data_IF_210922117073
#
_entry.id   IF_210922117073
#
_cell.length_a   1.000
_cell.length_b   1.000
_cell.length_c   1.000
_cell.angle_alpha   90.00
_cell.angle_beta   90.00
_cell.angle_gamma   90.00
#
_symmetry.space_group_name_H-M   'P 1'
#
loop_
_entity.id
_entity.type
_entity.pdbx_description
1 polymer ?
#
# COMPACT_ATOMS: atom_id res chain seq x y z
N UNK A 1 -55.74 4.08 12.41
CA UNK A 1 -54.30 3.86 11.20
C UNK A 1 -54.42 2.59 11.37
N UNK A 2 -54.88 2.07 9.99
CA UNK A 2 -54.63 0.19 10.11
C UNK A 2 -53.15 -0.46 9.40
N UNK A 3 -52.65 -1.11 10.21
CA UNK A 3 -51.75 -1.96 9.67
C UNK A 3 -52.14 -3.23 8.90
N UNK A 4 -51.57 -3.47 8.00
CA UNK A 4 -51.88 -4.71 7.13
C UNK A 4 -50.52 -5.05 7.48
N UNK A 5 -50.94 -6.41 7.91
CA UNK A 5 -49.98 -7.97 7.95
C UNK A 5 -50.10 -8.70 6.66
N UNK A 6 -49.48 -9.07 5.93
CA UNK A 6 -49.29 -10.04 4.74
C UNK A 6 -48.40 -11.04 5.26
N UNK A 7 -48.43 -12.64 4.63
CA UNK A 7 -48.24 -13.96 5.55
C UNK A 7 -47.08 -14.34 4.38
N UNK A 8 -46.20 -15.54 5.55
CA UNK A 8 -45.19 -16.08 4.91
C UNK A 8 -46.13 -16.88 3.91
N UNK A 9 -45.49 -17.57 3.28
CA UNK A 9 -45.55 -18.71 2.26
C UNK A 9 -43.88 -19.79 2.31
N UNK A 10 -44.02 -20.72 3.03
CA UNK A 10 -42.85 -21.93 2.93
C UNK A 10 -43.42 -22.92 2.01
N UNK A 11 -42.77 -23.16 0.59
CA UNK A 11 -42.86 -24.19 -0.02
C UNK A 11 -41.61 -25.26 0.36
N UNK A 12 -41.86 -25.95 0.86
CA UNK A 12 -40.78 -27.20 1.22
C UNK A 12 -41.13 -28.36 -0.61
N UNK A 13 -40.09 -28.67 -0.82
CA UNK A 13 -40.04 -29.75 -2.30
C UNK A 13 -39.03 -30.26 -2.04
N UNK A 14 -39.01 -31.86 -1.66
CA UNK A 14 -38.35 -33.18 -1.10
C UNK A 14 -38.48 -33.68 -2.76
N UNK A 15 -37.49 -34.07 -3.32
CA UNK A 15 -37.55 -34.95 -4.14
C UNK A 15 -36.38 -36.09 -3.94
N UNK A 16 -36.45 -37.15 -3.78
CA UNK A 16 -36.38 -38.45 -4.20
C UNK A 16 -35.83 -39.11 -5.08
N UNK A 17 -34.31 -39.47 -5.66
CA UNK A 17 -34.03 -39.85 -6.73
C UNK A 17 -32.88 -40.91 -6.91
N UNK A 18 -32.99 -41.92 -6.68
CA UNK A 18 -32.39 -43.56 -7.05
C UNK A 18 -31.31 -43.42 -8.13
N UNK A 19 -30.12 -44.03 -7.42
CA UNK A 19 -29.10 -45.13 -7.70
C UNK A 19 -28.88 -45.34 -9.63
N UNK A 20 -27.45 -45.42 -9.16
CA UNK A 20 -26.94 -46.13 -10.09
C UNK A 20 -25.09 -46.57 -9.78
N UNK A 21 -25.17 -47.59 -9.83
CA UNK A 21 -23.92 -48.49 -9.37
C UNK A 21 -23.07 -48.74 -10.51
N UNK A 22 -21.73 -47.75 -10.33
CA UNK A 22 -20.76 -48.16 -11.43
C UNK A 22 -19.21 -48.57 -11.03
N UNK A 23 -19.01 -49.37 -10.91
CA UNK A 23 -18.12 -50.35 -11.08
C UNK A 23 -16.21 -48.84 -11.51
N UNK A 24 -16.02 -48.42 -9.88
CA UNK A 24 -14.76 -48.15 -9.86
C UNK A 24 -13.25 -49.40 -9.73
N UNK A 25 -12.21 -48.66 -11.05
CA UNK A 25 -10.79 -49.39 -11.77
C UNK A 25 -10.17 -48.51 -10.54
N UNK A 26 -9.58 -49.64 -9.69
CA UNK A 26 -8.91 -49.13 -8.95
C UNK A 26 -7.09 -48.95 -9.24
N UNK A 27 -7.24 -47.85 -9.60
CA UNK A 27 -5.75 -47.43 -9.86
C UNK A 27 -5.06 -46.98 -8.57
N UNK A 28 -4.05 -48.00 -8.21
CA UNK A 28 -3.59 -47.41 -7.00
C UNK A 28 -2.38 -46.14 -7.69
N UNK A 29 -2.75 -45.09 -7.79
CA UNK A 29 -2.00 -43.82 -7.45
C UNK A 29 -1.22 -44.02 -6.18
N UNK A 30 0.21 -43.72 -6.08
CA UNK A 30 1.10 -43.59 -5.25
C UNK A 30 1.02 -41.76 -4.66
N UNK A 31 -0.07 -41.61 -3.73
CA UNK A 31 0.06 -40.11 -3.43
C UNK A 31 1.42 -39.56 -2.88
N UNK A 32 2.23 -39.06 -3.76
CA UNK A 32 3.27 -38.36 -3.09
C UNK A 32 2.77 -37.35 -1.77
N UNK A 33 3.04 -37.85 -0.68
CA UNK A 33 2.48 -37.02 1.02
C UNK A 33 3.08 -36.00 0.91
N UNK A 34 2.88 -34.48 0.27
CA UNK A 34 2.67 -33.11 0.49
C UNK A 34 3.42 -32.79 1.79
N UNK A 35 4.69 -33.23 1.45
CA UNK A 35 5.90 -32.84 3.19
C UNK A 35 5.46 -31.81 3.34
N UNK A 36 4.54 -31.58 5.12
CA UNK A 36 4.11 -30.11 5.33
C UNK A 36 5.70 -29.02 5.37
N UNK A 37 5.22 -27.92 5.16
CA UNK A 37 6.46 -26.76 4.84
C UNK A 37 7.00 -26.32 6.21
N UNK A 38 7.74 -27.09 6.03
CA UNK A 38 8.62 -26.89 7.50
C UNK A 38 8.30 -25.13 8.01
N UNK A 39 8.24 -24.94 9.32
CA UNK A 39 7.69 -24.27 9.98
C UNK A 39 8.87 -23.33 10.34
N UNK A 40 9.46 -22.43 9.53
CA UNK A 40 11.09 -22.29 9.83
C UNK A 40 10.48 -21.24 10.60
N UNK A 41 10.95 -21.61 12.06
CA UNK A 41 11.17 -20.70 13.19
C UNK A 41 11.57 -19.28 12.53
N UNK A 42 11.27 -17.97 12.84
CA UNK A 42 11.79 -16.76 12.65
C UNK A 42 13.55 -16.80 13.36
N UNK A 43 13.82 -17.06 12.32
CA UNK A 43 15.63 -16.57 12.22
C UNK A 43 15.60 -15.43 13.08
N UNK A 44 17.11 -15.57 14.06
CA UNK A 44 17.39 -14.38 15.23
C UNK A 44 17.42 -13.63 14.11
N UNK A 45 16.83 -12.09 14.25
CA UNK A 45 17.34 -10.90 13.72
C UNK A 45 18.74 -10.33 13.43
N UNK A 46 19.52 -10.87 12.24
CA UNK A 46 20.69 -10.21 12.19
C UNK A 46 20.85 -8.75 12.36
N UNK A 47 22.23 -8.38 12.63
CA UNK A 47 22.59 -6.74 13.22
C UNK A 47 22.29 -5.64 11.47
N UNK A 48 22.57 -4.80 11.41
CA UNK A 48 22.95 -4.10 10.13
C UNK A 48 24.08 -4.33 9.56
N UNK A 49 25.51 -4.64 10.32
CA UNK A 49 26.90 -5.15 9.68
C UNK A 49 26.54 -6.44 8.94
N UNK A 50 25.21 -7.39 8.64
CA UNK A 50 24.97 -8.57 8.03
C UNK A 50 24.46 -8.48 7.30
N UNK A 51 23.60 -7.11 6.99
CA UNK A 51 23.04 -6.57 5.75
C UNK A 51 23.89 -6.77 4.28
N UNK A 52 23.93 -7.73 3.46
CA UNK A 52 24.10 -7.84 2.22
C UNK A 52 23.80 -6.95 1.22
N UNK A 53 24.31 -5.11 1.57
CA UNK A 53 23.73 -3.81 0.90
C UNK A 53 23.97 -4.39 -0.91
N UNK A 54 25.45 -4.81 -1.07
CA UNK A 54 24.93 -4.80 -2.92
C UNK A 54 23.93 -5.13 -3.32
N UNK A 55 23.36 -6.77 -2.48
CA UNK A 55 21.82 -6.98 -3.05
C UNK A 55 20.27 -6.13 -2.52
N UNK A 56 20.50 -5.01 -1.20
CA UNK A 56 19.98 -4.65 -1.30
C UNK A 56 18.83 -3.66 -2.74
N UNK A 57 17.57 -4.44 -3.35
CA UNK A 57 17.40 -3.60 -4.21
C UNK A 57 15.70 -3.71 -4.22
N UNK A 58 15.30 -4.45 -5.92
CA UNK A 58 13.82 -4.51 -5.48
C UNK A 58 12.93 -5.68 -4.95
N UNK A 59 12.06 -5.56 -4.52
CA UNK A 59 11.46 -6.54 -3.57
C UNK A 59 11.70 -6.65 -1.99
N UNK A 60 13.14 -5.67 -1.83
CA UNK A 60 13.03 -5.61 -0.09
C UNK A 60 12.15 -4.33 0.33
N UNK A 61 12.02 -4.64 1.58
CA UNK A 61 11.00 -3.80 2.34
C UNK A 61 11.53 -2.98 3.57
N UNK A 62 11.50 -1.77 3.94
CA UNK A 62 11.22 -1.35 5.50
C UNK A 62 10.37 -1.56 6.21
N UNK A 63 10.12 -2.40 7.57
CA UNK A 63 8.85 -2.61 7.92
C UNK A 63 9.10 -1.91 9.79
N UNK A 64 8.91 -1.44 10.02
CA UNK A 64 8.48 -1.10 11.55
C UNK A 64 6.86 -1.52 11.86
N UNK A 65 7.39 -2.28 13.40
CA UNK A 65 7.06 -3.09 13.70
C UNK A 65 7.01 -2.91 15.36
N UNK A 66 6.15 -2.88 16.27
CA UNK A 66 4.96 -2.74 17.82
C UNK A 66 5.36 -4.38 18.30
N UNK A 67 5.86 -5.00 19.37
CA UNK A 67 4.64 -5.63 19.99
C UNK A 67 3.71 -5.09 20.71
N UNK A 68 2.79 -5.85 20.84
CA UNK A 68 2.03 -5.70 21.83
C UNK A 68 2.59 -5.70 23.62
N UNK A 69 2.31 -5.14 24.17
CA UNK A 69 2.63 -5.15 25.52
C UNK A 69 1.88 -6.23 26.01
N UNK A 70 2.70 -7.38 26.69
CA UNK A 70 2.07 -8.08 27.80
C UNK A 70 1.02 -7.42 28.93
N UNK A 71 -0.22 -8.14 29.42
CA UNK A 71 -1.17 -7.14 30.11
C UNK A 71 -0.83 -5.97 31.15
N UNK A 72 -1.08 -5.01 30.56
CA UNK A 72 -0.96 -3.83 31.56
C UNK A 72 -0.74 -2.42 30.96
N UNK A 73 -1.00 -1.98 29.86
CA UNK A 73 -1.58 -0.83 29.48
C UNK A 73 -0.09 -0.29 28.34
N UNK A 74 1.17 -1.10 28.65
CA UNK A 74 2.72 -0.55 27.84
C UNK A 74 2.94 -1.13 26.60
N UNK A 75 3.31 -0.31 25.46
CA UNK A 75 3.68 -0.98 24.30
C UNK A 75 4.99 -1.25 24.21
N UNK A 76 5.12 -2.35 23.52
CA UNK A 76 6.12 -2.87 23.60
C UNK A 76 7.36 -2.52 22.79
N UNK A 77 8.40 -2.89 22.49
CA UNK A 77 9.52 -1.86 21.68
C UNK A 77 9.18 -1.96 19.97
N UNK A 78 9.69 -1.19 19.74
CA UNK A 78 9.16 -0.65 18.17
C UNK A 78 10.61 -1.07 17.29
N UNK A 79 10.76 -1.72 16.46
CA UNK A 79 11.51 -2.17 15.52
C UNK A 79 11.48 -2.03 14.41
N UNK A 80 12.65 -0.73 13.65
CA UNK A 80 12.25 -1.47 12.21
C UNK A 80 13.59 -2.38 11.83
N UNK A 81 13.32 -3.22 10.47
CA UNK A 81 13.57 -4.40 9.72
C UNK A 81 14.03 -3.88 8.40
N UNK A 82 14.52 -4.21 8.21
CA UNK A 82 14.90 -4.46 6.49
C UNK A 82 14.71 -6.00 6.11
N UNK A 83 13.55 -6.08 5.61
CA UNK A 83 13.49 -7.39 4.85
C UNK A 83 13.79 -8.24 3.87
N UNK A 84 14.34 -9.23 3.02
CA UNK A 84 14.52 -9.55 1.72
C UNK A 84 13.65 -10.07 1.01
N UNK A 85 13.63 -10.12 -0.48
CA UNK A 85 12.37 -10.94 -0.60
C UNK A 85 12.12 -12.43 -0.11
N UNK A 86 13.22 -12.69 -0.02
CA UNK A 86 13.15 -14.08 0.57
C UNK A 86 12.54 -14.37 2.24
N UNK A 87 12.60 -13.01 2.91
CA UNK A 87 12.07 -13.60 4.35
C UNK A 87 13.21 -12.88 5.45
N UNK A 88 14.22 -12.86 5.14
CA UNK A 88 15.39 -12.85 5.55
C UNK A 88 15.33 -11.60 6.05
N UNK A 89 15.67 -11.52 8.03
CA UNK A 89 15.21 -10.02 8.74
C UNK A 89 16.17 -9.21 9.09
N UNK A 90 16.86 -7.99 9.12
CA UNK A 90 17.84 -7.54 9.39
C UNK A 90 17.02 -6.24 10.09
N UNK A 91 17.75 -6.20 11.72
CA UNK A 91 17.13 -5.27 12.14
C UNK A 91 18.44 -4.04 12.47
N UNK A 92 17.99 -3.23 11.90
CA UNK A 92 18.33 -1.26 11.90
C UNK A 92 18.68 -0.85 13.10
N UNK A 93 16.97 -0.85 13.64
CA UNK A 93 17.12 0.07 14.81
C UNK A 93 15.67 -0.17 15.57
N UNK A 94 16.35 0.09 17.20
CA UNK A 94 14.85 -0.17 18.10
C UNK A 94 14.74 0.85 19.08
N UNK A 95 13.73 1.20 19.43
CA UNK A 95 13.26 2.19 20.47
C UNK A 95 12.26 0.89 21.47
N UNK A 96 12.95 1.94 22.70
CA UNK A 96 11.58 1.03 23.93
C UNK A 96 10.44 1.11 23.94
N UNK A 97 9.79 2.07 23.32
CA UNK A 97 8.72 1.86 23.22
C UNK A 97 7.59 2.78 22.31
N UNK A 98 6.18 2.79 21.89
CA UNK A 98 5.78 3.57 20.69
C UNK A 98 5.93 4.76 20.60
N UNK A 99 6.10 5.94 22.11
CA UNK A 99 5.96 6.88 22.38
C UNK A 99 7.41 7.64 21.68
N UNK A 100 8.56 6.81 22.16
CA UNK A 100 9.85 7.24 22.08
C UNK A 100 10.41 7.23 20.21
N UNK A 101 9.36 5.92 19.84
CA UNK A 101 9.96 5.36 18.33
C UNK A 101 9.24 6.95 17.11
N UNK A 102 9.84 6.61 16.63
CA UNK A 102 9.40 7.79 15.19
C UNK A 102 8.18 6.70 14.40
N UNK A 103 7.53 7.67 13.43
CA UNK A 103 6.74 7.24 12.45
C UNK A 103 7.42 7.31 11.28
N UNK A 104 7.95 5.83 10.61
CA UNK A 104 8.77 5.56 9.29
C UNK A 104 7.43 5.91 8.20
N UNK A 105 7.97 6.91 7.54
CA UNK A 105 7.23 7.26 6.15
C UNK A 105 7.76 7.02 4.69
N UNK A 106 9.09 7.14 4.85
CA UNK A 106 9.62 6.62 3.26
C UNK A 106 11.06 6.05 3.53
N UNK A 107 11.34 4.86 2.27
CA UNK A 107 12.56 4.91 1.98
C UNK A 107 12.84 5.59 0.69
N UNK A 108 14.42 6.52 0.87
CA UNK A 108 15.24 7.07 -0.24
C UNK A 108 14.82 5.97 -1.60
N UNK A 109 15.09 6.27 -2.41
CA UNK A 109 14.97 6.27 -3.45
C UNK A 109 16.58 5.24 -4.07
N UNK A 110 17.45 6.24 -3.29
CA UNK A 110 18.95 5.59 -3.57
C UNK A 110 19.32 4.28 -2.81
N UNK A 111 18.45 3.90 -1.87
CA UNK A 111 17.95 2.60 -0.74
C UNK A 111 19.12 2.97 0.32
N UNK A 112 19.52 4.63 0.16
CA UNK A 112 20.22 4.52 1.66
C UNK A 112 19.79 5.22 2.93
N UNK A 113 18.75 5.73 2.57
CA UNK A 113 17.71 6.57 3.94
C UNK A 113 16.82 6.16 4.36
N UNK A 114 15.98 5.86 5.63
CA UNK A 114 15.07 6.07 5.98
C UNK A 114 14.27 7.14 6.21
N UNK A 115 13.20 7.76 5.80
CA UNK A 115 12.59 9.12 6.67
C UNK A 115 11.51 9.03 7.60
N UNK A 116 11.38 9.58 8.56
CA UNK A 116 10.91 9.70 9.99
C UNK A 116 10.16 10.84 10.00
N UNK A 117 8.29 10.54 10.59
CA UNK A 117 8.25 11.76 11.34
C UNK A 117 8.22 11.40 12.72
N UNK A 118 8.75 12.96 13.58
CA UNK A 118 8.90 12.87 14.91
C UNK A 118 7.99 13.45 15.73
N UNK A 119 7.12 12.97 16.57
CA UNK A 119 6.71 13.64 17.13
C UNK A 119 7.03 13.93 18.97
N UNK A 120 7.65 14.86 18.36
CA UNK A 120 8.51 15.92 19.83
C UNK A 120 7.75 17.07 20.55
N UNK A 121 6.43 17.43 20.09
CA UNK A 121 6.05 18.86 20.50
C UNK A 121 6.06 19.84 19.40
N UNK A 122 7.20 19.98 18.75
CA UNK A 122 7.43 20.29 17.20
C UNK A 122 7.44 19.28 16.07
N UNK A 123 6.59 19.62 14.79
CA UNK A 123 6.47 18.76 13.47
C UNK A 123 8.22 18.55 12.92
N UNK A 124 8.44 17.57 13.81
CA UNK A 124 9.90 16.70 13.08
C UNK A 124 9.69 16.34 12.19
N UNK A 125 11.37 15.68 11.82
CA UNK A 125 11.47 14.60 11.28
C UNK A 125 13.02 14.06 11.57
N UNK A 126 12.79 12.34 11.11
CA UNK A 126 14.26 11.95 11.59
C UNK A 126 14.65 11.28 10.15
N UNK A 127 15.94 11.19 9.99
CA UNK A 127 16.32 10.55 9.03
C UNK A 127 17.30 9.55 9.85
N UNK A 128 17.13 8.20 9.21
CA UNK A 128 18.04 7.07 9.28
C UNK A 128 19.17 6.71 7.88
N UNK A 129 20.30 6.70 8.16
CA UNK A 129 21.41 5.95 7.54
C UNK A 129 20.90 4.50 7.94
N UNK A 130 21.17 3.94 6.78
CA UNK A 130 20.43 2.59 6.98
C UNK A 130 22.01 1.55 7.16
N UNK A 131 23.10 1.61 6.52
CA UNK A 131 24.20 1.04 6.53
C UNK A 131 24.93 0.99 7.98
N UNK A 132 24.63 2.34 8.31
CA UNK A 132 25.65 2.85 9.87
C UNK A 132 24.88 2.82 11.20
N UNK A 133 23.06 2.38 10.76
CA UNK A 133 22.06 2.82 12.02
C UNK A 133 22.20 4.48 12.66
N UNK A 134 23.04 5.47 12.16
CA UNK A 134 22.74 6.79 12.63
C UNK A 134 21.58 7.05 12.03
N UNK A 135 21.24 7.65 13.23
CA UNK A 135 19.48 8.72 13.50
C UNK A 135 20.22 9.83 13.31
N UNK A 136 19.37 10.85 12.64
CA UNK A 136 19.52 12.34 12.60
C UNK A 136 18.16 12.86 12.74
N UNK A 137 18.02 13.61 13.89
CA UNK A 137 16.55 14.29 13.86
C UNK A 137 16.80 15.83 13.12
N UNK A 138 15.70 16.73 12.87
CA UNK A 138 15.62 18.19 12.52
C UNK A 138 14.11 18.37 12.79
N UNK A 139 13.85 19.82 12.81
CA UNK A 139 12.90 20.46 12.51
C UNK A 139 12.21 20.96 11.09
N UNK A 140 11.54 20.14 10.44
CA UNK A 140 10.94 21.05 9.35
C UNK A 140 10.44 22.19 9.40
N UNK A 141 10.99 23.20 8.24
CA UNK A 141 10.65 24.64 8.30
C UNK A 141 9.34 25.18 7.98
N UNK A 142 8.56 25.93 8.82
CA UNK A 142 7.27 26.46 8.55
C UNK A 142 6.16 25.24 9.06
N UNK A 143 6.64 24.28 10.21
CA UNK A 143 5.44 23.28 10.64
C UNK A 143 5.55 22.10 9.49
N UNK A 144 5.94 22.35 8.83
CA UNK A 144 6.11 20.81 7.49
C UNK A 144 6.00 19.19 7.66
N UNK A 145 4.99 18.61 7.63
CA UNK A 145 5.22 16.93 7.61
C UNK A 145 5.80 16.56 6.47
N UNK A 146 6.84 15.67 6.92
CA UNK A 146 7.53 15.11 5.69
C UNK A 146 6.24 13.58 4.94
N UNK A 147 6.91 13.54 3.89
CA UNK A 147 5.37 12.54 2.76
C UNK A 147 7.09 11.95 1.87
N UNK A 148 8.03 12.25 1.59
CA UNK A 148 8.83 11.32 1.11
C UNK A 148 10.19 11.77 1.02
N UNK A 149 10.83 11.30 -0.12
CA UNK A 149 12.36 12.21 -0.73
C UNK A 149 11.23 12.36 -2.26
N UNK A 150 12.57 13.10 -3.02
CA UNK A 150 12.79 13.60 -4.23
C UNK A 150 13.45 12.29 -5.07
N UNK A 151 12.71 12.07 -6.22
CA UNK A 151 13.61 11.36 -7.07
C UNK A 151 14.64 11.86 -8.11
N UNK A 152 15.70 10.93 -8.84
CA UNK A 152 15.79 9.94 -8.68
C UNK A 152 16.90 9.48 -7.34
N UNK A 153 17.34 10.78 -6.92
CA UNK A 153 18.25 10.30 -5.38
C UNK A 153 18.25 10.35 -3.97
N UNK A 154 17.05 11.02 -3.93
CA UNK A 154 16.58 11.51 -2.57
C UNK A 154 17.45 13.02 -1.99
N UNK A 155 17.79 13.18 -2.84
CA UNK A 155 18.59 14.95 -3.08
C UNK A 155 17.54 16.11 -1.65
N UNK A 156 16.56 15.65 -1.86
CA UNK A 156 15.62 16.89 -0.78
C UNK A 156 14.16 15.32 -0.26
N UNK A 157 13.83 16.59 0.43
CA UNK A 157 12.87 15.77 1.09
C UNK A 157 11.58 16.81 0.68
N UNK A 158 10.50 15.78 0.44
CA UNK A 158 9.06 16.02 0.14
C UNK A 158 8.52 16.15 1.40
N UNK A 159 7.63 17.62 1.53
CA UNK A 159 6.77 17.62 2.79
C UNK A 159 5.48 18.68 2.18
N UNK A 160 4.74 18.69 3.62
CA UNK A 160 3.54 18.92 3.28
C UNK A 160 3.43 20.25 4.37
N UNK A 161 3.38 21.79 4.11
CA UNK A 161 3.26 22.73 5.13
C UNK A 161 1.97 23.19 4.76
N UNK A 162 1.24 23.71 6.10
CA UNK A 162 -0.40 24.72 6.63
C UNK A 162 0.15 25.95 5.12
N UNK A 163 -0.90 26.91 4.52
CA UNK A 163 -0.67 27.90 3.89
C UNK A 163 -2.00 28.35 3.48
N UNK A 164 -2.21 29.43 4.80
CA UNK A 164 -3.38 29.88 5.40
C UNK A 164 -4.53 28.85 5.41
N UNK A 165 -5.56 28.10 4.87
CA UNK A 165 -6.64 27.12 4.81
C UNK A 165 -6.43 25.92 4.09
N UNK A 166 -5.18 26.06 3.89
CA UNK A 166 -4.74 25.13 2.88
C UNK A 166 -3.47 23.98 2.97
N UNK A 167 -2.97 23.31 3.15
CA UNK A 167 -2.06 22.49 2.99
C UNK A 167 -1.21 22.65 1.40
N UNK A 168 -0.02 22.51 1.22
CA UNK A 168 0.52 23.04 -0.05
C UNK A 168 1.80 21.76 0.52
N UNK A 169 2.26 21.58 -0.86
CA UNK A 169 3.69 20.66 -1.21
C UNK A 169 4.96 21.56 -1.43
N UNK A 170 6.07 20.94 -0.42
CA UNK A 170 7.13 22.11 -0.71
C UNK A 170 8.16 21.12 -0.36
N UNK A 171 9.50 21.44 -0.85
CA UNK A 171 10.74 20.34 -0.91
C UNK A 171 11.49 21.52 0.73
N UNK A 172 12.20 20.57 1.06
CA UNK A 172 13.34 20.10 2.11
C UNK A 172 14.45 19.99 1.29
N UNK A 173 15.34 20.84 2.01
CA UNK A 173 16.89 20.22 2.11
C UNK A 173 16.72 18.83 3.14
N UNK A 174 17.75 18.10 3.00
CA UNK A 174 17.51 16.79 4.15
C UNK A 174 17.83 17.20 5.68
N UNK A 175 18.02 18.59 6.17
CA UNK A 175 18.52 18.94 6.87
C UNK A 175 16.82 19.95 7.12
N UNK A 176 15.87 19.50 6.63
CA UNK A 176 14.54 19.90 7.01
C UNK A 176 14.54 21.86 6.66
N UNK A 177 15.72 22.21 6.07
CA UNK A 177 15.43 24.07 5.47
C UNK A 177 14.41 23.76 4.06
N UNK A 178 13.44 24.94 4.06
CA UNK A 178 12.46 25.15 3.15
C UNK A 178 13.59 25.42 1.90
N UNK A 179 13.80 24.79 0.66
CA UNK A 179 14.09 24.94 -0.59
C UNK A 179 13.01 25.54 -2.02
N UNK A 180 11.88 25.21 -1.60
CA UNK A 180 11.25 25.47 -2.99
C UNK A 180 9.58 25.09 -2.55
N UNK A 181 8.63 26.12 -2.06
CA UNK A 181 7.19 26.16 -1.91
C UNK A 181 6.74 25.58 -3.68
N UNK A 182 5.76 24.87 -3.77
CA UNK A 182 5.46 24.07 -5.17
C UNK A 182 4.33 24.42 -5.15
N UNK A 183 3.57 25.08 -4.58
CA UNK A 183 2.02 25.53 -4.06
C UNK A 183 0.83 24.95 -4.42
N UNK A 184 1.14 23.21 -4.44
CA UNK A 184 -0.07 22.24 -4.83
C UNK A 184 -0.57 21.69 -3.48
N UNK A 185 -1.72 21.19 -3.80
CA UNK A 185 -2.17 20.12 -2.40
C UNK A 185 -1.19 18.67 -2.37
N UNK A 186 -1.39 18.57 -1.70
CA UNK A 186 -0.48 16.81 -1.23
C UNK A 186 -1.17 15.67 -2.09
N UNK A 187 -0.43 15.10 -2.27
CA UNK A 187 -0.63 14.03 -3.44
C UNK A 187 0.45 14.29 -4.69
N UNK A 188 1.68 14.77 -4.37
CA UNK A 188 2.23 14.30 -5.60
C UNK A 188 2.79 13.15 -6.05
N UNK A 189 3.14 12.51 -7.17
CA UNK A 189 3.96 11.53 -7.59
C UNK A 189 4.90 12.06 -8.39
N UNK A 190 6.09 12.15 -7.94
CA UNK A 190 7.35 12.37 -8.68
C UNK A 190 7.35 11.29 -9.92
N UNK A 191 7.65 11.87 -11.35
CA UNK A 191 8.80 10.86 -11.92
C UNK A 191 10.27 10.57 -11.52
N UNK A 192 10.25 8.92 -12.36
CA UNK A 192 11.25 8.55 -11.90
C UNK A 192 12.70 9.22 -12.33
N UNK A 193 12.27 10.05 -13.56
CA UNK A 193 13.76 10.82 -13.51
C UNK A 193 13.71 11.86 -12.67
N UNK A 194 13.07 12.52 -12.08
CA UNK A 194 12.70 13.62 -10.98
C UNK A 194 12.84 14.79 -11.74
N UNK A 195 12.87 15.04 -13.13
CA UNK A 195 12.46 16.18 -13.58
C UNK A 195 11.15 16.88 -13.47
N UNK A 196 10.24 16.25 -13.16
CA UNK A 196 8.80 16.17 -13.41
C UNK A 196 7.81 15.93 -11.88
N UNK A 197 6.85 16.25 -11.65
CA UNK A 197 5.72 15.23 -10.77
C UNK A 197 4.08 15.68 -11.38
N UNK A 198 3.85 14.73 -11.28
CA UNK A 198 2.09 14.92 -11.08
C UNK A 198 1.23 15.48 -10.08
N UNK A 199 0.43 16.31 -10.10
CA UNK A 199 -0.09 16.71 -8.71
C UNK A 199 -2.11 16.66 -9.31
N UNK A 200 -2.44 16.03 -8.30
CA UNK A 200 -3.84 16.43 -8.18
C UNK A 200 -4.42 17.38 -8.74
N UNK A 201 -5.62 17.46 -9.12
CA UNK A 201 -6.85 18.75 -9.67
C UNK A 201 -7.63 18.47 -10.06
N UNK A 202 -9.22 18.89 -9.46
CA UNK A 202 -10.33 19.39 -10.00
C UNK A 202 -10.89 19.28 -10.96
N UNK A 203 -9.90 18.97 -12.08
CA UNK A 203 -10.39 18.82 -13.57
C UNK A 203 -9.73 17.66 -13.82
N UNK A 204 -8.77 16.77 -13.54
CA UNK A 204 -8.09 15.59 -13.66
C UNK A 204 -6.28 16.22 -12.92
N UNK A 205 -5.16 16.15 -13.53
CA UNK A 205 -4.11 15.70 -12.96
C UNK A 205 -3.51 16.90 -13.69
N UNK A 206 -2.56 17.30 -13.30
CA UNK A 206 -0.80 18.77 -13.63
C UNK A 206 0.21 18.26 -13.72
N UNK A 207 0.86 17.96 -14.71
CA UNK A 207 1.92 17.72 -15.18
C UNK A 207 2.66 18.85 -14.70
N UNK A 208 3.61 18.85 -13.94
CA UNK A 208 4.81 19.75 -13.00
C UNK A 208 6.28 19.94 -13.23
N UNK A 209 6.53 20.63 -13.51
CA UNK A 209 8.08 20.78 -13.68
C UNK A 209 8.67 20.59 -12.02
N UNK A 210 10.03 20.02 -12.00
CA UNK A 210 10.51 19.65 -10.45
C UNK A 210 10.51 21.45 -10.06
N UNK A 211 10.85 22.28 -11.01
CA UNK A 211 10.59 24.18 -10.53
C UNK A 211 9.18 24.43 -10.10
N UNK A 212 8.34 23.87 -10.01
CA UNK A 212 6.77 23.60 -9.69
C UNK A 212 6.06 24.39 -11.08
N UNK A 213 6.62 24.61 -11.97
CA UNK A 213 5.75 25.54 -13.20
C UNK A 213 5.09 24.45 -13.76
N UNK A 214 4.01 25.19 -14.16
CA UNK A 214 2.83 23.89 -14.93
C UNK A 214 3.38 23.49 -16.28
N UNK A 215 3.64 22.60 -16.66
CA UNK A 215 4.03 22.26 -17.82
C UNK A 215 2.95 21.61 -18.57
N UNK A 216 1.70 20.66 -18.44
CA UNK A 216 0.67 20.32 -18.64
C UNK A 216 -0.53 20.29 -18.32
N UNK A 217 -1.72 20.82 -18.44
CA UNK A 217 -2.52 20.27 -17.32
C UNK A 217 -3.34 18.79 -18.72
N UNK A 218 -4.00 17.90 -17.59
CA UNK A 218 -4.28 16.80 -18.20
C UNK A 218 -5.58 16.30 -17.44
N UNK A 219 -6.36 16.99 -18.59
CA UNK A 219 -8.05 16.55 -17.65
C UNK A 219 -8.54 15.06 -17.72
N UNK A 220 -9.25 15.06 -17.19
CA UNK A 220 -10.34 14.01 -16.77
C UNK A 220 -11.86 14.57 -16.45
N UNK A 221 -12.21 14.40 -17.31
CA UNK A 221 -13.49 15.02 -17.62
C UNK A 221 -14.64 14.86 -16.40
N UNK A 222 -15.04 16.15 -15.63
CA UNK A 222 -15.73 16.34 -14.77
C UNK A 222 -15.24 15.60 -13.13
N UNK A 223 -14.10 15.38 -13.40
CA UNK A 223 -13.57 14.86 -12.07
C UNK A 223 -12.22 15.03 -11.20
N UNK A 224 -12.51 15.30 -10.17
CA UNK A 224 -11.48 15.81 -9.17
C UNK A 224 -10.31 14.62 -8.58
N UNK A 225 -9.62 14.67 -9.55
CA UNK A 225 -8.33 13.35 -9.90
C UNK A 225 -7.30 13.56 -8.60
N UNK A 226 -6.70 12.63 -8.48
CA UNK A 226 -5.44 13.04 -7.23
C UNK A 226 -4.59 11.82 -8.00
N UNK A 227 -3.11 11.90 -8.14
CA UNK A 227 -2.34 9.80 -9.05
C UNK A 227 -1.66 9.79 -7.80
N UNK A 228 -1.74 8.37 -8.03
CA UNK A 228 -1.71 7.44 -7.10
C UNK A 228 -0.06 6.84 -7.49
N UNK A 229 0.13 6.32 -8.68
CA UNK A 229 1.09 5.54 -9.10
C UNK A 229 1.49 5.89 -10.69
N UNK A 230 3.01 5.71 -11.23
CA UNK A 230 2.70 5.58 -12.51
C UNK A 230 2.41 4.07 -12.87
N UNK A 231 1.59 4.00 -14.01
CA UNK A 231 1.47 3.14 -14.37
C UNK A 231 2.35 1.90 -15.52
N UNK A 232 2.55 3.08 -16.23
CA UNK A 232 3.99 2.69 -16.98
C UNK A 232 4.93 4.26 -17.23
N UNK A 233 6.27 4.04 -17.44
CA UNK A 233 6.89 5.18 -17.75
C UNK A 233 6.13 6.58 -18.74
N UNK A 234 4.99 6.80 -18.83
CA UNK A 234 4.37 7.57 -19.66
C UNK A 234 2.79 7.78 -19.54
N UNK A 235 2.33 6.72 -18.19
CA UNK A 235 0.97 7.15 -18.19
C UNK A 235 0.53 6.95 -16.28
N UNK A 236 0.34 8.20 -15.66
CA UNK A 236 -0.08 7.69 -14.90
C UNK A 236 -1.67 7.24 -14.27
N UNK A 237 -1.73 6.51 -13.05
CA UNK A 237 -2.87 6.24 -13.24
C UNK A 237 -3.45 6.96 -11.35
N UNK A 238 -4.33 7.39 -12.13
CA UNK A 238 -4.94 8.41 -10.98
C UNK A 238 -6.31 8.00 -10.46
N UNK A 239 -6.63 8.19 -9.61
CA UNK A 239 -8.15 7.98 -8.21
C UNK A 239 -8.90 9.46 -8.87
N UNK A 240 -9.94 9.23 -9.16
CA UNK A 240 -10.74 9.92 -9.54
C UNK A 240 -12.13 9.93 -8.78
N UNK A 241 -12.75 11.00 -8.37
CA UNK A 241 -14.15 11.53 -7.89
C UNK A 241 -15.02 12.22 -8.68
N UNK A 242 -16.74 11.53 -9.15
CA UNK A 242 -17.03 12.77 -9.45
C UNK A 242 -17.33 13.77 -8.64
N UNK A 243 -18.04 15.02 -8.93
CA UNK A 243 -18.41 16.07 -8.12
C UNK A 243 -19.38 15.67 -7.02
N UNK A 244 -20.59 15.20 -7.52
CA UNK A 244 -21.70 14.58 -6.71
C UNK A 244 -21.45 13.22 -6.16
N UNK A 245 -20.37 13.12 -6.34
CA UNK A 245 -19.98 11.44 -6.03
C UNK A 245 -19.00 11.34 -4.30
N UNK A 246 -19.28 10.65 -3.63
CA UNK A 246 -18.10 9.81 -2.86
C UNK A 246 -16.73 8.59 -3.19
N UNK A 247 -17.56 8.34 -4.23
CA UNK A 247 -17.06 6.92 -4.93
C UNK A 247 -15.67 7.28 -5.52
N UNK A 248 -14.92 6.54 -5.26
CA UNK A 248 -13.49 6.56 -6.41
C UNK A 248 -13.37 5.93 -7.60
N UNK A 249 -13.08 6.30 -8.71
CA UNK A 249 -12.74 5.30 -9.31
C UNK A 249 -11.42 5.46 -10.42
N UNK A 250 -10.69 4.29 -10.61
CA UNK A 250 -9.63 4.52 -11.08
C UNK A 250 -9.72 4.60 -12.99
N UNK A 251 -8.11 5.97 -13.26
CA UNK A 251 -8.10 6.40 -14.45
C UNK A 251 -6.29 6.19 -15.30
N UNK A 252 -6.65 5.91 -16.09
CA UNK A 252 -4.86 5.44 -16.78
C UNK A 252 -5.04 6.95 -17.45
N UNK A 253 -4.08 7.98 -16.92
CA UNK A 253 -3.86 9.31 -17.73
C UNK A 253 -2.14 9.34 -18.48
N UNK A 254 -2.55 9.70 -19.68
CA UNK A 254 -1.54 9.35 -20.57
C UNK A 254 -0.81 11.07 -20.62
N UNK A 255 0.78 10.77 -19.85
CA UNK A 255 1.06 12.55 -19.85
C UNK A 255 1.43 12.80 -21.44
N UNK A 256 1.52 12.38 -22.39
CA UNK A 256 0.86 13.14 -23.77
C UNK A 256 -0.06 13.98 -24.21
N UNK A 257 -0.93 14.03 -23.47
CA UNK A 257 -2.04 14.21 -23.37
C UNK A 257 -3.26 13.82 -24.21
N UNK A 258 -2.49 12.52 -24.73
CA UNK A 258 -4.02 11.84 -25.36
C UNK A 258 -5.32 11.56 -24.08
N UNK A 259 -6.45 11.19 -25.06
CA UNK A 259 -7.60 10.61 -23.95
C UNK A 259 -7.45 10.07 -22.54
N UNK A 260 -8.19 10.66 -21.87
CA UNK A 260 -7.62 9.38 -20.32
C UNK A 260 -8.71 8.60 -20.52
N UNK A 261 -8.57 7.50 -20.03
CA UNK A 261 -9.20 6.05 -19.73
C UNK A 261 -9.77 5.31 -18.70
N UNK A 262 -10.84 5.19 -18.36
CA UNK A 262 -11.44 4.66 -17.31
C UNK A 262 -10.89 3.28 -16.87
N UNK A 263 -10.44 2.99 -16.20
CA UNK A 263 -9.44 1.37 -15.77
C UNK A 263 -10.59 0.66 -15.40
N UNK A 264 -11.59 1.13 -14.25
CA UNK A 264 -12.35 0.52 -13.42
C UNK A 264 -14.44 1.39 -13.56
N UNK A 265 -14.57 0.32 -13.57
CA UNK A 265 -16.03 0.93 -14.36
C UNK A 265 -16.71 2.22 -12.69
N UNK A 266 -17.52 2.57 -13.02
CA UNK A 266 -17.77 3.59 -11.51
C UNK A 266 -18.81 2.67 -10.57
N UNK A 267 -18.64 2.87 -9.60
CA UNK A 267 -18.85 2.02 -8.47
C UNK A 267 -20.59 2.98 -7.92
N UNK A 268 -21.62 2.06 -7.58
CA UNK A 268 -22.32 2.92 -6.14
C UNK A 268 -22.12 2.60 -4.77
N UNK A 269 -21.62 2.99 -3.99
CA UNK A 269 -21.81 3.23 -2.65
C UNK A 269 -23.13 2.49 -2.13
N UNK A 270 -24.08 3.70 -2.51
CA UNK A 270 -25.81 2.91 -1.35
C UNK A 270 -25.93 1.52 -1.69
N UNK A 271 -25.30 0.76 -3.03
CA UNK A 271 -25.62 -0.12 -3.47
C UNK A 271 -24.51 -1.26 -2.62
N UNK A 272 -23.34 -1.07 -2.52
CA UNK A 272 -22.61 -2.28 -1.84
C UNK A 272 -21.96 -1.69 -1.04
N UNK A 273 -22.16 -1.04 -0.20
CA UNK A 273 -21.11 -0.66 1.19
C UNK A 273 -18.99 0.27 0.66
N UNK A 274 -19.30 0.43 -0.93
CA UNK A 274 -17.95 0.14 -1.29
C UNK A 274 -17.97 1.58 -2.32
N UNK A 275 -17.10 2.24 -0.96
CA UNK A 275 -16.47 3.77 -1.45
C UNK A 275 -15.59 3.71 -2.81
N UNK A 276 -15.55 3.06 -3.67
CA UNK A 276 -14.61 3.26 -4.97
C UNK A 276 -12.86 2.70 -4.63
N UNK A 277 -12.68 2.61 -5.86
CA UNK A 277 -11.28 1.90 -6.30
C UNK A 277 -10.18 2.91 -5.75
N UNK A 278 -9.41 2.33 -5.45
CA UNK A 278 -7.71 2.97 -4.00
C UNK A 278 -6.79 2.97 -5.38
N UNK A 279 -6.50 2.09 -5.47
CA UNK A 279 -5.16 1.63 -6.35
C UNK A 279 -5.43 0.44 -7.02
N UNK A 280 -4.41 -0.09 -8.22
CA UNK A 280 -4.47 -1.39 -8.90
C UNK A 280 -3.36 -1.58 -9.26
N UNK A 281 -3.40 -3.38 -9.68
CA UNK A 281 -1.71 -3.42 -10.17
C UNK A 281 -2.35 -4.65 -11.74
N UNK A 282 -1.35 -4.79 -12.85
CA UNK A 282 -1.45 -5.81 -13.50
C UNK A 282 -0.53 -6.35 -13.17
N UNK A 283 -0.98 -7.85 -12.90
CA UNK A 283 0.01 -9.06 -12.77
C UNK A 283 -0.29 -9.91 -14.10
N UNK A 284 -0.06 -11.12 -14.26
CA UNK A 284 0.05 -12.07 -15.34
C UNK A 284 -1.40 -12.72 -15.08
N UNK A 285 -1.65 -12.98 -14.41
CA UNK A 285 -3.03 -13.36 -13.69
C UNK A 285 -4.45 -12.62 -13.85
N UNK A 286 -3.94 -11.28 -14.24
CA UNK A 286 -5.17 -10.73 -14.54
C UNK A 286 -4.77 -9.07 -14.00
N UNK A 287 -6.16 -8.34 -14.14
CA UNK A 287 -6.23 -6.84 -13.55
C UNK A 287 -6.83 -7.41 -12.09
N UNK A 288 -5.69 -6.65 -10.89
CA UNK A 288 -6.42 -6.65 -9.55
C UNK A 288 -6.23 -4.85 -8.86
N UNK A 289 -7.64 -4.94 -8.31
CA UNK A 289 -8.09 -3.61 -7.87
C UNK A 289 -7.73 -3.41 -6.28
N UNK A 290 -7.48 -2.50 -5.43
CA UNK A 290 -7.79 -2.58 -3.98
C UNK A 290 -8.94 -1.21 -3.88
N UNK A 291 -10.22 -1.69 -3.24
CA UNK A 291 -11.14 -0.58 -3.12
C UNK A 291 -11.45 -0.68 -1.47
N UNK A 292 -11.98 0.69 -1.33
CA UNK A 292 -12.37 0.61 0.00
C UNK A 292 -13.87 -0.17 0.30
N UNK A 293 -13.86 -0.23 0.99
CA UNK A 293 -15.17 -0.80 1.48
C UNK A 293 -15.83 -0.24 2.69
N UNK A 294 -16.85 -0.60 3.56
CA UNK A 294 -16.98 0.14 4.79
C UNK A 294 -16.15 -0.03 6.13
N UNK A 295 -16.65 0.99 6.78
CA UNK A 295 -15.28 1.20 7.79
C UNK A 295 -13.85 1.17 7.77
N UNK A 296 -13.85 1.60 6.57
CA UNK A 296 -12.29 1.92 6.57
C UNK A 296 -11.94 -0.13 5.52
N UNK A 297 -12.33 -0.82 5.63
CA UNK A 297 -11.89 -1.89 5.48
C UNK A 297 -11.59 -1.99 3.87
N UNK A 298 -10.13 -2.16 3.94
CA UNK A 298 -9.96 -2.47 2.20
C UNK A 298 -9.87 -3.95 1.70
N UNK A 299 -10.54 -3.95 0.79
CA UNK A 299 -10.54 -5.26 -0.29
C UNK A 299 -9.30 -5.30 -1.68
N UNK A 300 -9.33 -6.55 -1.86
CA UNK A 300 -8.95 -6.62 -2.98
C UNK A 300 -9.95 -7.66 -3.92
N UNK A 301 -9.89 -6.80 -5.46
CA UNK A 301 -10.88 -7.85 -6.48
C UNK A 301 -10.14 -8.13 -7.31
N UNK A 302 -9.93 -9.27 -8.17
CA UNK A 302 -9.38 -9.44 -10.04
C UNK A 302 -11.08 -8.66 -10.57
N UNK A 303 -10.38 -7.98 -11.66
CA UNK A 303 -11.32 -7.40 -12.60
C UNK A 303 -11.09 -8.39 -14.16
N UNK A 304 -12.23 -8.75 -14.77
CA UNK A 304 -12.31 -9.36 -15.40
C UNK A 304 -12.37 -8.60 -16.92
N UNK A 305 -11.74 -8.94 -18.29
CA UNK A 305 -11.57 -7.85 -19.03
C UNK A 305 -13.30 -7.27 -19.83
N UNK A 306 -14.30 -7.97 -18.83
CA UNK A 306 -15.55 -7.22 -19.38
C UNK A 306 -16.00 -6.13 -18.11
N UNK A 307 -15.41 -6.25 -16.95
CA UNK A 307 -15.53 -4.97 -16.06
C UNK A 307 -15.88 -5.66 -14.51
N UNK A 308 -16.61 -6.97 -14.62
CA UNK A 308 -16.74 -7.98 -13.75
C UNK A 308 -15.89 -8.44 -12.42
N UNK A 309 -16.39 -7.88 -11.40
CA UNK A 309 -14.63 -8.33 -10.59
C UNK A 309 -15.24 -8.84 -9.70
N UNK A 310 -14.49 -9.87 -9.04
CA UNK A 310 -14.36 -11.01 -7.70
C UNK A 310 -13.23 -10.96 -7.19
N UNK A 311 -14.29 -10.59 -5.58
CA UNK A 311 -13.20 -11.16 -4.29
C UNK A 311 -12.05 -11.52 -4.48
N UNK A 312 -11.38 -11.25 -4.17
CA UNK A 312 -9.79 -12.16 -3.96
C UNK A 312 -9.85 -12.60 -2.26
N UNK A 313 -9.80 -13.76 -1.66
CA UNK A 313 -9.53 -13.67 -0.85
C UNK A 313 -8.11 -13.99 -0.28
N UNK A 314 -7.22 -13.54 0.59
CA UNK A 314 -6.07 -13.70 1.47
C UNK A 314 -6.07 -14.90 2.50
N UNK A 315 -6.16 -15.98 2.25
CA UNK A 315 -5.80 -17.02 3.44
C UNK A 315 -5.46 -16.64 4.34
N UNK A 316 -5.87 -16.99 5.59
CA UNK A 316 -5.56 -16.75 6.87
C UNK A 316 -5.22 -15.56 7.66
N UNK A 317 -5.84 -14.18 6.60
CA UNK A 317 -6.19 -12.48 6.87
C UNK A 317 -7.92 -12.34 7.48
N UNK A 318 -8.30 -11.15 8.35
CA UNK A 318 -9.47 -10.87 8.43
C UNK A 318 -10.39 -10.60 7.22
N UNK A 319 -9.32 -10.47 5.81
CA UNK A 319 -10.76 -9.89 4.73
C UNK A 319 -10.15 -8.21 4.61
N UNK A 320 -9.78 -7.42 5.62
CA UNK A 320 -8.67 -5.99 5.53
C UNK A 320 -7.59 -6.40 4.63
N UNK A 321 -7.35 -6.07 3.63
CA UNK A 321 -5.98 -6.35 3.06
C UNK A 321 -5.67 -5.30 2.56
N UNK A 322 -4.37 -4.50 2.46
CA UNK A 322 -4.00 -3.12 2.15
C UNK A 322 -2.72 -4.05 1.04
N UNK A 323 -2.94 -3.99 -0.31
CA UNK A 323 -1.93 -3.75 -1.18
C UNK A 323 -0.97 -2.62 -1.17
N UNK A 324 0.27 -2.96 -1.09
CA UNK A 324 1.28 -2.00 -1.07
C UNK A 324 2.40 -1.85 -2.09
N UNK A 325 2.40 -2.98 -2.64
CA UNK A 325 3.05 -2.71 -4.19
C UNK A 325 2.82 -4.57 -4.72
N UNK A 326 3.64 -4.74 -6.03
CA UNK A 326 3.30 -5.87 -6.51
C UNK A 326 4.91 -6.25 -7.35
N UNK A 327 5.18 -7.23 -7.49
CA UNK A 327 5.96 -7.97 -8.34
C UNK A 327 6.29 -9.29 -8.83
N UNK A 328 5.98 -9.36 -10.34
CA UNK A 328 6.37 -10.47 -10.98
C UNK A 328 5.05 -11.03 -10.88
N UNK A 329 4.23 -12.20 -10.17
CA UNK A 329 2.91 -12.72 -10.48
C UNK A 329 2.20 -12.08 -8.45
N UNK A 330 2.92 -11.49 -7.97
CA UNK A 330 2.50 -11.23 -6.62
C UNK A 330 2.51 -10.36 -5.72
N UNK A 331 1.46 -9.75 -4.96
CA UNK A 331 1.26 -9.20 -4.89
C UNK A 331 1.55 -8.77 -2.93
N UNK A 332 2.41 -7.70 -2.71
CA UNK A 332 2.73 -7.23 -1.03
C UNK A 332 1.16 -6.59 -0.16
N UNK A 333 1.45 -7.77 0.20
CA UNK A 333 -0.12 -7.53 1.02
C UNK A 333 0.13 -7.39 2.72
N UNK A 334 -0.27 -6.05 3.39
CA UNK A 334 -0.58 -5.93 4.83
C UNK A 334 -1.70 -6.17 5.23
N UNK A 335 -1.86 -7.11 6.24
CA UNK A 335 -3.04 -8.01 6.41
C UNK A 335 -3.14 -7.50 8.32
N UNK A 336 -3.85 -6.94 8.14
CA UNK A 336 -4.87 -6.99 9.56
C UNK A 336 -5.28 -8.82 9.91
N UNK A 337 -4.81 -8.77 11.28
CA UNK A 337 -5.61 -10.68 11.47
C UNK A 337 -6.51 -10.18 12.52
N UNK A 338 -7.64 -10.24 12.18
CA UNK A 338 -8.59 -10.16 12.94
C UNK A 338 -8.92 -8.43 14.08
N UNK A 339 -10.09 -8.44 14.53
CA UNK A 339 -10.19 -7.36 15.52
C UNK A 339 -8.60 -7.57 16.59
N UNK A 340 -7.74 -8.16 16.67
CA UNK A 340 -7.14 -8.00 17.71
C UNK A 340 -5.75 -7.01 17.20
N UNK A 341 -6.17 -6.21 16.05
CA UNK A 341 -4.68 -5.20 15.78
C UNK A 341 -3.56 -5.83 15.66
N UNK A 342 -3.40 -7.03 15.40
CA UNK A 342 -2.18 -7.66 14.92
C UNK A 342 -2.07 -7.58 13.04
N UNK A 343 -0.86 -6.92 12.65
CA UNK A 343 -0.72 -6.67 11.31
C UNK A 343 0.33 -7.39 10.42
N UNK A 344 -0.06 -8.17 9.65
CA UNK A 344 0.97 -9.26 9.08
C UNK A 344 1.27 -8.61 7.92
N UNK A 345 2.93 -9.00 7.14
CA UNK A 345 2.87 -8.47 5.95
C UNK A 345 3.44 -9.96 5.21
N UNK A 346 3.27 -9.96 3.94
CA UNK A 346 3.14 -11.14 2.97
C UNK A 346 3.17 -10.80 1.64
N UNK A 347 4.18 -11.50 0.71
CA UNK A 347 4.37 -11.65 -0.82
C UNK A 347 3.01 -12.96 -0.74
N UNK A 348 1.41 -12.84 -1.92
CA UNK A 348 0.66 -13.16 -1.95
C UNK A 348 0.34 -13.26 -3.44
N UNK A 349 0.13 -14.91 -4.05
CA UNK A 349 -0.07 -15.16 -5.78
C UNK A 349 -1.23 -14.87 -5.53
N UNK A 350 -2.01 -14.54 -6.32
CA UNK A 350 -3.27 -14.55 -6.38
C UNK A 350 -3.80 -15.53 -7.27
N UNK A 351 -2.99 -16.39 -7.94
CA UNK A 351 -3.35 -17.39 -8.91
C UNK A 351 -2.89 -18.77 -8.48
N UNK A 352 -2.34 -18.62 -7.62
CA UNK A 352 -1.45 -19.97 -7.13
C UNK A 352 -1.92 -20.64 -5.90
N UNK A 353 -2.41 -19.44 -4.98
CA UNK A 353 -2.88 -18.36 -3.54
C UNK A 353 -1.44 -19.13 -2.44
N UNK A 354 -0.18 -19.00 -3.12
CA UNK A 354 0.83 -19.16 -2.83
C UNK A 354 1.37 -18.18 -1.73
N UNK A 355 1.37 -18.54 -0.27
CA UNK A 355 1.99 -17.19 0.58
C UNK A 355 3.40 -17.14 0.87
N UNK A 356 4.03 -15.96 1.16
CA UNK A 356 5.60 -16.15 1.22
C UNK A 356 5.35 -15.13 2.70
N UNK A 357 5.13 -15.69 3.77
CA UNK A 357 5.62 -14.67 4.71
C UNK A 357 6.27 -13.80 5.22
N UNK A 358 6.46 -11.97 5.15
CA UNK A 358 7.75 -11.85 5.62
C UNK A 358 7.55 -10.93 6.99
N UNK A 359 6.06 -11.08 7.72
CA UNK A 359 6.16 -10.64 9.07
C UNK A 359 4.75 -11.63 9.30
N UNK A 360 5.38 -12.48 10.05
CA UNK A 360 4.27 -13.54 10.76
C UNK A 360 3.82 -13.13 11.98
N UNK A 361 2.51 -12.52 12.13
CA UNK A 361 2.69 -11.86 13.64
C UNK A 361 2.61 -12.85 14.69
N UNK A 362 3.80 -12.94 16.04
CA UNK A 362 3.14 -13.55 17.01
C UNK A 362 1.63 -13.02 17.94
N UNK A 363 1.22 -13.90 18.21
CA UNK A 363 -0.20 -13.41 18.91
C UNK A 363 -0.10 -12.01 19.42
N UNK A 364 1.09 -10.66 19.24
CA UNK A 364 0.94 -9.89 20.17
C UNK A 364 1.49 -8.57 19.28
N UNK A 365 1.69 -8.64 17.83
CA UNK A 365 2.06 -7.43 16.81
C UNK A 365 1.33 -6.68 16.65
N UNK A 366 0.97 -4.95 17.35
CA UNK A 366 -0.08 -4.17 17.46
C UNK A 366 0.11 -3.74 16.07
N UNK A 367 0.79 -3.19 15.20
CA UNK A 367 0.77 -2.34 14.25
C UNK A 367 2.27 -2.53 13.12
N UNK A 368 2.28 -2.33 12.13
CA UNK A 368 3.15 -2.43 10.80
C UNK A 368 3.51 -0.97 10.41
N UNK A 369 4.02 -0.33 10.01
CA UNK A 369 4.17 0.45 9.09
C UNK A 369 5.21 0.15 8.05
N UNK A 370 4.88 0.51 6.76
CA UNK A 370 5.96 -0.50 5.88
C UNK A 370 6.24 0.83 4.78
N UNK A 371 7.34 0.70 4.38
CA UNK A 371 8.31 1.04 3.40
C UNK A 371 8.72 0.57 1.78
N UNK A 372 8.36 0.85 1.30
CA UNK A 372 8.66 -0.11 -0.17
C UNK A 372 9.53 0.97 -0.86
N UNK A 373 11.12 0.37 -1.63
CA UNK A 373 11.37 1.13 -2.20
C UNK A 373 10.73 2.24 -3.35
N UNK A 374 11.05 3.32 -4.08
CA UNK A 374 10.36 4.24 -4.32
C UNK A 374 9.89 3.37 -5.90
N UNK A 375 11.11 2.88 -6.37
CA UNK A 375 10.93 2.39 -7.45
C UNK A 375 9.98 1.17 -7.80
N UNK A 376 9.85 0.34 -6.40
CA UNK A 376 9.18 -0.58 -6.21
C UNK A 376 7.37 -0.29 -6.32
N UNK A 377 6.80 1.34 -6.28
CA UNK A 377 6.08 2.23 -6.22
C UNK A 377 5.54 2.51 -8.02
N UNK A 378 6.68 2.68 -8.70
CA UNK A 378 6.52 3.05 -10.15
C UNK A 378 6.77 2.01 -10.98
N UNK A 379 7.18 0.49 -10.69
CA UNK A 379 6.77 -1.05 -11.26
C UNK A 379 6.00 -1.91 -11.41
N UNK A 380 5.10 -1.20 -10.85
CA UNK A 380 4.14 -2.64 -10.44
C UNK A 380 3.81 -3.66 -11.95
N UNK A 381 4.30 -2.99 -12.67
CA UNK A 381 4.17 -3.80 -14.29
C UNK A 381 5.13 -4.42 -14.97
N UNK A 382 6.15 -4.97 -13.65
CA UNK A 382 7.99 -5.51 -13.99
C UNK A 382 7.82 -7.21 -13.98
#
# INVERSE_FOLDING_TARGET
MRLRRTPLIAIATAVLGTGALTAALLTTGTTAEAQPARTSHPAAAARPGDVPWNSVGPGWVLAQYTTAAPEGGKTGPVTLYLISPGGARYRLARWPDLRSAPELVAWSPDGKRALFQVFSGKSGAGQLTLATGRMSTFVMQGNATPIGYTTPRGLNIVGTRPSGTRTILARYSLSGRLVQSLGYSAGALYSPSGTEFVAGASHGVKLVSNRGSLIRQLPVPRMTCSPVRWWDGRTVLASCTPPDSSSWQLWLVPLSGARPKALTPPRNPARSGDFGDLDAWRLPSGLYVQAAGACGVLHIFRQAPGGSIKLVTVPHTSGDNRVLTARGSRLLVQAPTECTGSVSLLWYNPATQAEQWLIRPPAHVIGVTVAVPFYSRQNGNL
#
